data_IF_762621042075
#
_entry.id   IF_762621042075
#
_cell.length_a   1.000
_cell.length_b   1.000
_cell.length_c   1.000
_cell.angle_alpha   90.00
_cell.angle_beta   90.00
_cell.angle_gamma   90.00
#
_symmetry.space_group_name_H-M   'P 1'
#
loop_
_entity.id
_entity.type
_entity.pdbx_description
1 polymer ?
#
# COMPACT_ATOMS: atom_id res chain seq x y z
N UNK A 1 12.96 -83.65 -30.35
CA UNK A 1 12.33 -84.74 -29.55
C UNK A 1 13.61 -84.55 -28.56
N UNK A 2 12.96 -84.56 -27.35
CA UNK A 2 13.77 -85.26 -26.08
C UNK A 2 15.18 -84.56 -25.85
N UNK A 3 15.45 -84.41 -23.97
CA UNK A 3 14.81 -83.50 -23.32
C UNK A 3 15.59 -82.70 -22.53
N UNK A 4 15.34 -81.48 -21.95
CA UNK A 4 16.38 -80.81 -20.69
C UNK A 4 16.05 -81.79 -19.54
N UNK A 5 17.36 -81.68 -18.70
CA UNK A 5 17.63 -82.12 -17.27
C UNK A 5 17.08 -81.22 -16.18
N UNK A 6 16.96 -82.32 -14.90
CA UNK A 6 16.02 -82.25 -13.76
C UNK A 6 16.57 -81.73 -12.62
N UNK A 7 16.12 -80.82 -12.37
CA UNK A 7 15.21 -80.64 -10.64
C UNK A 7 16.57 -80.88 -9.49
N UNK A 8 15.89 -79.96 -7.92
CA UNK A 8 16.32 -80.29 -7.29
C UNK A 8 17.41 -79.54 -6.02
N UNK A 9 16.92 -78.78 -4.92
CA UNK A 9 16.15 -78.23 -4.11
C UNK A 9 16.71 -77.42 -2.96
N UNK A 10 15.81 -76.71 -2.38
CA UNK A 10 15.79 -76.33 -1.02
C UNK A 10 14.78 -74.87 -1.27
N UNK A 11 13.40 -75.62 -0.17
CA UNK A 11 12.69 -74.44 0.47
C UNK A 11 12.33 -72.96 0.30
N UNK A 12 10.97 -73.11 0.41
CA UNK A 12 10.19 -71.75 0.63
C UNK A 12 10.36 -70.83 2.07
N UNK A 13 10.16 -69.83 2.27
CA UNK A 13 9.70 -68.77 2.94
C UNK A 13 9.05 -67.35 2.46
N UNK A 14 7.77 -66.78 2.44
CA UNK A 14 7.33 -66.02 1.83
C UNK A 14 7.48 -64.36 2.26
N UNK A 15 7.28 -63.55 1.37
CA UNK A 15 7.91 -62.03 1.17
C UNK A 15 7.24 -61.62 2.45
N UNK A 16 8.20 -60.78 2.79
CA UNK A 16 7.53 -59.50 4.03
C UNK A 16 6.84 -58.44 3.18
N UNK A 17 5.38 -58.07 3.67
CA UNK A 17 4.94 -56.57 3.14
C UNK A 17 5.95 -55.64 2.86
N UNK A 18 5.59 -54.73 1.86
CA UNK A 18 6.58 -53.73 1.61
C UNK A 18 6.09 -53.19 2.44
N UNK A 19 7.06 -52.09 3.42
CA UNK A 19 6.31 -50.80 4.39
C UNK A 19 6.54 -49.93 3.18
N UNK A 20 5.66 -48.91 2.65
CA UNK A 20 5.49 -48.05 2.27
C UNK A 20 6.49 -46.89 3.08
N UNK A 21 7.51 -46.64 2.23
CA UNK A 21 8.25 -45.77 2.62
C UNK A 21 7.66 -44.35 2.79
N UNK A 22 7.09 -44.01 4.15
CA UNK A 22 6.65 -42.74 4.29
C UNK A 22 8.19 -41.61 3.88
N UNK A 23 7.98 -40.66 3.63
CA UNK A 23 8.71 -39.75 2.94
C UNK A 23 8.99 -39.14 4.58
N UNK A 24 10.60 -39.35 4.84
CA UNK A 24 10.73 -38.77 6.36
C UNK A 24 10.60 -37.50 6.64
N UNK A 25 9.58 -36.87 7.05
CA UNK A 25 9.36 -35.84 7.94
C UNK A 25 10.32 -35.09 8.50
N UNK A 26 11.32 -34.59 7.59
CA UNK A 26 11.95 -33.47 8.56
C UNK A 26 11.54 -33.11 9.53
N UNK A 27 11.93 -32.99 10.78
CA UNK A 27 11.50 -32.79 12.06
C UNK A 27 11.12 -31.43 12.43
N UNK A 28 10.11 -30.89 12.31
CA UNK A 28 10.02 -29.26 12.38
C UNK A 28 10.93 -28.76 13.71
N UNK A 29 12.38 -28.11 13.28
CA UNK A 29 12.68 -27.53 14.76
C UNK A 29 12.09 -26.77 15.24
N UNK A 30 11.98 -26.94 16.74
CA UNK A 30 10.91 -26.54 17.51
C UNK A 30 10.85 -25.16 17.24
N UNK A 31 9.14 -24.58 16.91
CA UNK A 31 8.81 -23.16 16.55
C UNK A 31 9.94 -22.06 16.61
N UNK A 32 10.78 -22.18 16.08
CA UNK A 32 11.59 -20.70 15.41
C UNK A 32 10.52 -19.49 14.49
N UNK A 33 10.23 -18.51 14.59
CA UNK A 33 9.39 -17.54 14.50
C UNK A 33 10.28 -17.42 12.82
N UNK A 34 9.56 -16.99 11.86
CA UNK A 34 10.14 -16.90 10.75
C UNK A 34 11.29 -15.67 10.69
N UNK A 35 10.57 -14.27 11.25
CA UNK A 35 11.67 -13.59 11.29
C UNK A 35 13.05 -13.47 11.95
N UNK A 36 13.21 -14.60 12.83
CA UNK A 36 14.47 -14.81 14.14
C UNK A 36 14.74 -16.00 12.77
N UNK A 37 14.85 -16.88 12.39
CA UNK A 37 15.17 -17.81 10.95
C UNK A 37 16.23 -16.66 10.25
N UNK A 38 15.56 -16.23 9.33
CA UNK A 38 15.65 -14.82 8.18
C UNK A 38 16.94 -13.82 8.55
N UNK A 39 16.80 -13.23 10.19
CA UNK A 39 17.89 -12.77 11.22
C UNK A 39 19.10 -13.37 11.15
N UNK A 40 19.00 -14.79 11.61
CA UNK A 40 20.16 -15.50 11.80
C UNK A 40 20.51 -15.96 10.70
N UNK A 41 19.95 -15.74 9.35
CA UNK A 41 20.30 -16.51 7.91
C UNK A 41 21.54 -15.32 7.85
N UNK A 42 20.53 -13.98 7.93
CA UNK A 42 21.33 -12.65 7.34
C UNK A 42 22.83 -12.21 7.95
N UNK A 43 22.68 -12.58 9.11
CA UNK A 43 23.58 -12.35 10.41
C UNK A 43 25.00 -13.25 9.75
N UNK A 44 24.42 -14.54 9.79
CA UNK A 44 25.50 -15.26 9.51
C UNK A 44 26.12 -15.22 7.82
N UNK A 45 25.27 -14.28 6.82
CA UNK A 45 26.22 -13.79 5.28
C UNK A 45 26.99 -12.84 5.90
N UNK A 46 26.24 -11.73 6.47
CA UNK A 46 27.00 -10.60 7.02
C UNK A 46 28.63 -11.15 7.46
N UNK A 47 28.63 -11.99 8.56
CA UNK A 47 29.83 -12.51 9.30
C UNK A 47 30.99 -13.37 8.72
N UNK A 48 30.51 -14.18 7.42
CA UNK A 48 30.82 -14.70 6.42
C UNK A 48 31.77 -13.23 5.48
N UNK A 49 30.73 -12.82 5.04
CA UNK A 49 31.74 -11.16 4.54
C UNK A 49 32.48 -10.19 5.38
N UNK A 50 32.02 -10.31 6.51
CA UNK A 50 33.71 -9.56 7.25
C UNK A 50 34.83 -10.43 7.33
N UNK A 51 34.20 -12.09 7.67
CA UNK A 51 35.35 -12.59 7.40
C UNK A 51 36.83 -12.93 6.43
N UNK A 52 36.17 -12.57 5.19
CA UNK A 52 37.44 -12.77 4.13
C UNK A 52 37.96 -11.25 3.65
N UNK A 53 38.73 -11.56 4.00
CA UNK A 53 39.86 -10.04 3.70
C UNK A 53 40.59 -9.83 2.32
N UNK A 54 39.95 -10.21 1.51
CA UNK A 54 39.61 -10.06 0.29
C UNK A 54 38.82 -9.20 -0.49
N UNK A 55 37.81 -8.88 0.60
CA UNK A 55 36.51 -8.33 0.12
C UNK A 55 36.83 -6.85 0.08
N UNK A 56 36.47 -5.94 -0.58
CA UNK A 56 36.03 -4.25 -0.68
C UNK A 56 35.08 -3.78 0.15
N UNK A 57 34.87 -2.69 0.19
CA UNK A 57 33.22 -1.88 0.54
C UNK A 57 31.90 -2.62 0.45
N UNK A 58 31.05 -3.15 1.27
CA UNK A 58 29.48 -3.70 0.59
C UNK A 58 28.70 -3.31 0.13
N UNK A 59 28.10 -3.21 -1.31
CA UNK A 59 27.54 -2.14 -2.50
C UNK A 59 26.11 -2.43 -1.76
N UNK A 60 25.36 -1.80 -2.05
CA UNK A 60 23.78 -1.87 -2.71
C UNK A 60 23.36 -2.83 -3.17
N UNK A 61 24.00 -3.71 -3.88
CA UNK A 61 23.61 -4.86 -5.09
C UNK A 61 23.98 -5.71 -3.79
N UNK A 62 25.15 -5.81 -3.29
CA UNK A 62 25.93 -7.43 -2.44
C UNK A 62 24.48 -7.24 -1.48
N UNK A 63 24.08 -6.12 -0.62
CA UNK A 63 23.16 -5.75 0.30
C UNK A 63 21.93 -6.50 -0.06
N UNK A 64 21.34 -6.52 -1.43
CA UNK A 64 19.98 -6.96 -1.94
C UNK A 64 20.36 -8.41 -2.10
N UNK A 65 21.90 -8.93 -2.43
CA UNK A 65 21.67 -10.17 -2.69
C UNK A 65 21.75 -11.40 -1.40
N UNK A 66 22.13 -10.19 -0.32
CA UNK A 66 22.27 -10.78 0.98
C UNK A 66 21.01 -11.08 1.65
N UNK A 67 20.57 -10.17 1.45
CA UNK A 67 19.05 -10.19 1.94
C UNK A 67 17.92 -11.40 1.23
N UNK A 68 18.39 -11.14 -0.06
CA UNK A 68 17.78 -12.56 -1.32
C UNK A 68 18.19 -13.42 -1.21
N UNK A 69 19.29 -13.95 -0.61
CA UNK A 69 19.37 -15.18 -0.11
C UNK A 69 19.27 -15.61 1.46
N UNK A 70 18.80 -15.42 2.27
CA UNK A 70 18.76 -15.24 3.48
C UNK A 70 17.01 -15.54 3.62
N UNK A 71 16.28 -14.76 2.82
CA UNK A 71 14.96 -14.76 2.55
C UNK A 71 14.52 -16.34 1.56
N UNK A 72 15.04 -16.23 0.31
CA UNK A 72 14.39 -17.44 0.33
C UNK A 72 14.87 -18.77 0.67
N UNK A 73 16.07 -18.57 1.79
CA UNK A 73 16.58 -20.29 2.55
C UNK A 73 15.55 -20.32 3.37
N UNK A 74 14.96 -18.83 3.87
CA UNK A 74 14.02 -19.01 5.04
C UNK A 74 12.68 -19.55 4.66
N UNK A 75 12.20 -18.80 3.58
CA UNK A 75 11.03 -19.11 2.60
C UNK A 75 11.22 -20.78 2.24
N UNK A 76 11.74 -21.25 1.97
CA UNK A 76 12.21 -22.80 1.66
C UNK A 76 11.94 -23.68 2.84
N UNK A 77 12.86 -23.41 3.81
CA UNK A 77 13.01 -24.14 5.24
C UNK A 77 11.27 -23.97 6.20
N UNK A 78 10.65 -22.99 6.18
CA UNK A 78 9.46 -22.47 6.88
C UNK A 78 8.33 -22.93 5.90
N UNK A 79 7.85 -21.92 4.93
CA UNK A 79 7.28 -22.97 4.19
C UNK A 79 7.00 -24.06 3.30
N UNK A 80 8.56 -24.12 2.63
CA UNK A 80 8.55 -25.27 1.95
C UNK A 80 7.72 -25.72 0.72
N UNK A 81 8.12 -26.98 0.75
CA UNK A 81 6.57 -27.68 -0.57
C UNK A 81 5.62 -28.74 0.43
N UNK A 82 5.22 -28.33 1.19
CA UNK A 82 4.78 -29.06 2.16
C UNK A 82 3.39 -28.11 1.44
N UNK A 83 1.87 -28.64 1.55
CA UNK A 83 0.95 -27.87 1.87
C UNK A 83 0.48 -26.97 2.69
N UNK A 84 -0.15 -25.91 2.10
CA UNK A 84 0.25 -24.55 3.19
C UNK A 84 -1.56 -24.22 3.24
N UNK A 85 -2.11 -23.45 4.25
CA UNK A 85 -3.12 -22.98 4.24
C UNK A 85 -3.71 -21.76 3.63
N UNK A 86 -4.69 -20.96 3.12
CA UNK A 86 -4.74 -19.96 2.88
C UNK A 86 -4.54 -18.80 3.93
N UNK A 87 -4.51 -19.17 4.84
CA UNK A 87 -3.82 -18.04 5.45
C UNK A 87 -2.44 -18.07 5.25
N UNK A 88 -1.65 -19.21 5.41
CA UNK A 88 0.13 -19.45 5.26
C UNK A 88 0.34 -18.85 3.87
N UNK A 89 -0.67 -19.29 2.59
CA UNK A 89 -0.15 -18.78 1.84
C UNK A 89 -0.35 -17.08 1.43
N UNK A 90 -1.10 -16.51 2.31
CA UNK A 90 -1.71 -15.23 2.23
C UNK A 90 -0.05 -14.30 3.16
N UNK A 91 0.23 -15.00 4.02
CA UNK A 91 1.21 -14.25 5.02
C UNK A 91 3.08 -14.63 3.96
N UNK A 92 2.74 -15.76 3.33
CA UNK A 92 3.78 -16.25 2.60
C UNK A 92 4.38 -15.22 1.42
N UNK A 93 2.76 -14.33 0.98
CA UNK A 93 2.77 -13.40 -0.02
C UNK A 93 3.18 -11.98 0.28
N UNK A 94 2.63 -11.62 1.77
CA UNK A 94 2.90 -10.54 2.34
C UNK A 94 4.33 -10.12 2.56
N UNK A 95 4.67 -11.51 3.33
CA UNK A 95 6.01 -11.94 3.66
C UNK A 95 6.71 -11.26 2.47
N UNK A 96 6.87 -11.88 1.74
CA UNK A 96 8.07 -11.07 0.78
C UNK A 96 8.07 -10.24 -0.23
N UNK A 97 6.97 -9.21 -0.02
CA UNK A 97 6.25 -7.71 -0.41
C UNK A 97 7.07 -6.83 0.71
N UNK A 98 6.89 -7.17 2.22
CA UNK A 98 7.62 -6.50 2.98
C UNK A 98 9.36 -7.16 3.31
N UNK A 99 9.66 -8.24 2.67
CA UNK A 99 10.92 -8.58 2.57
C UNK A 99 11.11 -7.39 1.28
N UNK A 100 10.94 -7.44 0.40
CA UNK A 100 11.11 -7.00 -0.96
C UNK A 100 11.51 -5.39 -0.68
N UNK A 101 10.30 -4.72 0.36
CA UNK A 101 10.52 -3.12 0.62
C UNK A 101 12.08 -3.16 1.12
N UNK A 102 12.00 -3.72 2.25
CA UNK A 102 13.24 -4.37 3.02
C UNK A 102 14.62 -4.27 2.25
N UNK A 103 14.43 -5.14 1.13
CA UNK A 103 15.49 -5.16 0.29
C UNK A 103 15.92 -4.18 -0.27
N UNK A 104 15.06 -2.91 -1.11
CA UNK A 104 14.86 -2.01 -1.85
C UNK A 104 15.10 -0.51 -1.46
N UNK A 105 14.27 -0.67 -0.40
CA UNK A 105 14.36 1.11 0.12
C UNK A 105 14.84 0.98 1.66
N UNK A 106 16.05 0.71 1.52
CA UNK A 106 17.33 1.61 2.85
C UNK A 106 16.51 2.40 3.58
N UNK A 107 15.91 1.67 5.01
CA UNK A 107 15.43 2.60 5.57
C UNK A 107 15.87 2.92 7.44
N UNK A 108 16.97 2.32 7.76
CA UNK A 108 17.31 2.13 8.64
C UNK A 108 18.84 2.43 8.51
N UNK A 109 19.59 3.10 9.35
CA UNK A 109 21.03 3.87 9.22
C UNK A 109 22.19 2.99 9.42
N UNK A 110 21.51 2.01 10.75
CA UNK A 110 23.08 1.11 10.68
C UNK A 110 23.61 0.28 9.75
N UNK A 111 22.27 -0.33 9.66
CA UNK A 111 22.78 -1.63 8.18
C UNK A 111 22.52 -1.22 6.57
N UNK A 112 21.93 -0.06 6.60
CA UNK A 112 21.38 0.27 5.44
C UNK A 112 20.97 1.93 4.94
N UNK A 113 22.25 2.19 4.56
CA UNK A 113 22.44 3.98 4.05
C UNK A 113 21.39 4.66 3.41
N UNK A 114 20.76 5.50 4.72
CA UNK A 114 20.05 6.62 3.99
C UNK A 114 20.49 7.54 2.70
N UNK A 115 20.01 7.15 1.58
CA UNK A 115 19.32 8.54 1.12
C UNK A 115 18.46 8.16 -0.26
N UNK A 116 18.34 6.62 -0.44
CA UNK A 116 17.44 6.19 -1.31
C UNK A 116 15.90 6.25 -1.48
N UNK A 117 15.32 6.83 -0.52
CA UNK A 117 14.18 7.54 -0.11
C UNK A 117 14.10 9.04 -0.92
N UNK A 118 15.01 9.73 -0.63
CA UNK A 118 14.99 11.09 -1.07
C UNK A 118 15.87 11.05 -2.62
N UNK A 119 16.50 9.87 -2.91
CA UNK A 119 16.76 9.90 -4.19
C UNK A 119 15.59 9.68 -5.51
N UNK A 120 14.76 9.42 -5.35
CA UNK A 120 13.42 9.24 -5.80
C UNK A 120 12.62 10.42 -6.39
N UNK A 121 13.46 11.78 -4.92
CA UNK A 121 12.52 13.21 -5.20
C UNK A 121 12.98 13.78 -6.52
N UNK A 122 13.85 13.03 -7.58
CA UNK A 122 14.49 13.81 -8.37
C UNK A 122 13.03 14.10 -9.53
N UNK A 123 11.83 13.45 -9.34
CA UNK A 123 10.59 13.89 -10.30
C UNK A 123 9.81 15.14 -9.56
N UNK A 124 10.26 15.98 -8.76
CA UNK A 124 9.48 17.17 -7.70
C UNK A 124 10.41 17.81 -8.35
N UNK A 125 9.91 19.18 -8.71
CA UNK A 125 10.28 20.51 -9.12
C UNK A 125 10.18 21.67 -7.60
N UNK A 126 11.01 22.43 -7.97
CA UNK A 126 10.71 23.58 -6.38
C UNK A 126 9.71 24.25 -7.19
N UNK A 127 8.24 24.90 -6.50
CA UNK A 127 7.40 25.82 -6.64
C UNK A 127 7.85 27.26 -7.07
N UNK A 128 7.58 27.91 -8.14
CA UNK A 128 7.97 28.77 -8.44
C UNK A 128 8.07 30.45 -7.65
N UNK A 129 6.70 30.29 -6.71
CA UNK A 129 6.85 31.49 -5.37
C UNK A 129 7.94 31.02 -3.99
N UNK A 130 8.57 29.27 -4.25
CA UNK A 130 9.31 28.88 -3.44
C UNK A 130 11.09 29.14 -3.56
N UNK A 131 11.09 29.47 -5.28
CA UNK A 131 12.69 29.31 -5.09
C UNK A 131 13.32 30.55 -4.66
N UNK A 132 12.56 31.66 -4.74
CA UNK A 132 13.44 32.59 -3.72
C UNK A 132 13.82 32.38 -2.27
N UNK A 133 12.83 32.19 -2.04
CA UNK A 133 12.84 31.69 -0.28
C UNK A 133 14.17 30.46 -0.27
N UNK A 134 13.91 29.07 -0.62
CA UNK A 134 14.56 28.38 -1.15
C UNK A 134 16.00 28.36 -0.89
N UNK A 135 16.33 29.21 -2.06
CA UNK A 135 17.65 29.98 -2.33
C UNK A 135 17.99 30.83 -0.94
N UNK A 136 17.27 31.52 -0.72
CA UNK A 136 18.00 32.35 0.73
C UNK A 136 18.42 30.98 1.72
N UNK A 137 17.73 30.02 2.40
CA UNK A 137 18.21 29.16 2.96
C UNK A 137 19.35 27.95 2.40
N UNK A 138 19.79 28.62 1.03
CA UNK A 138 20.90 27.52 0.30
C UNK A 138 20.34 26.38 -0.20
N UNK A 139 19.20 26.18 -0.64
CA UNK A 139 18.05 24.91 -0.70
C UNK A 139 18.29 25.19 -2.75
N UNK A 140 19.11 23.96 -3.29
CA UNK A 140 19.36 25.05 -4.72
C UNK A 140 17.94 23.37 -5.37
N UNK A 141 17.62 22.45 -4.92
CA UNK A 141 16.71 20.92 -4.91
C UNK A 141 15.40 21.02 -4.01
N UNK A 142 14.10 20.31 -4.59
CA UNK A 142 13.41 19.68 -3.46
C UNK A 142 13.82 18.58 -2.80
N UNK A 143 14.93 17.44 -3.36
CA UNK A 143 15.63 16.77 -2.28
C UNK A 143 16.60 17.38 -0.97
N UNK A 144 16.90 18.29 -1.55
CA UNK A 144 17.70 19.28 -0.46
C UNK A 144 16.93 19.81 0.32
N UNK A 145 15.73 20.30 -0.25
CA UNK A 145 15.04 20.72 1.36
C UNK A 145 14.37 19.83 2.14
N UNK A 146 14.02 18.50 1.47
CA UNK A 146 13.20 17.61 2.00
C UNK A 146 14.26 16.90 2.70
N UNK A 147 15.27 16.78 2.51
CA UNK A 147 16.48 16.47 3.39
C UNK A 147 16.87 16.95 4.92
N UNK A 148 16.75 18.33 4.65
CA UNK A 148 16.85 19.27 5.78
C UNK A 148 15.72 19.16 6.39
N UNK A 149 14.69 19.39 5.95
CA UNK A 149 13.32 19.36 6.84
C UNK A 149 13.36 17.89 7.68
N UNK A 150 13.59 16.75 6.96
CA UNK A 150 13.60 15.13 8.12
C UNK A 150 14.71 14.98 9.02
N UNK A 151 16.12 16.16 8.36
CA UNK A 151 17.24 15.84 9.67
C UNK A 151 16.56 17.30 10.69
N UNK A 152 16.13 18.40 10.46
CA UNK A 152 15.40 19.21 11.33
C UNK A 152 14.35 18.56 11.97
N UNK A 153 13.43 17.38 11.49
CA UNK A 153 12.25 16.90 12.07
C UNK A 153 13.03 15.84 12.96
N UNK A 154 14.27 15.46 13.03
CA UNK A 154 14.60 13.86 13.68
C UNK A 154 15.24 15.05 14.93
N UNK A 155 15.90 15.76 14.84
CA UNK A 155 16.36 17.02 15.83
C UNK A 155 15.26 16.82 16.56
N UNK A 156 14.37 18.10 16.32
CA UNK A 156 13.19 18.13 17.12
C UNK A 156 12.87 17.00 17.79
N UNK A 157 12.21 15.77 16.95
CA UNK A 157 11.84 14.55 18.07
C UNK A 157 13.16 14.28 19.10
N UNK A 158 14.05 14.76 19.17
CA UNK A 158 15.14 13.74 19.95
C UNK A 158 15.34 15.42 20.76
N UNK A 159 15.32 16.27 21.01
CA UNK A 159 14.84 17.42 21.71
C UNK A 159 13.79 17.17 22.31
N UNK A 160 12.94 17.10 21.83
CA UNK A 160 11.56 16.68 22.67
C UNK A 160 11.46 15.89 23.65
N UNK A 161 11.64 14.43 23.30
CA UNK A 161 12.36 13.66 24.43
C UNK A 161 13.33 13.76 25.34
N UNK A 162 13.93 14.69 25.26
CA UNK A 162 15.16 15.09 25.98
C UNK A 162 14.65 16.12 27.12
N UNK A 163 13.81 16.67 26.44
CA UNK A 163 13.13 18.22 27.05
C UNK A 163 11.81 17.73 28.07
N UNK A 164 11.18 16.53 27.77
CA UNK A 164 10.13 15.58 28.60
C UNK A 164 10.62 14.73 29.56
N UNK A 165 12.38 14.42 29.77
CA UNK A 165 12.78 13.94 31.09
C UNK A 165 13.19 14.46 31.94
N UNK A 166 13.45 16.02 31.05
CA UNK A 166 13.81 17.07 32.34
C UNK A 166 12.54 17.54 32.59
N UNK A 167 11.18 17.32 32.54
CA UNK A 167 10.49 17.56 32.89
C UNK A 167 9.76 19.14 32.41
N UNK A 168 10.69 19.88 31.33
CA UNK A 168 10.01 20.66 30.76
C UNK A 168 9.08 20.73 29.95
N UNK A 169 8.04 22.13 30.09
CA UNK A 169 7.04 21.96 29.13
C UNK A 169 7.19 22.35 27.73
N UNK A 170 6.59 21.88 27.11
CA UNK A 170 6.24 21.78 25.28
C UNK A 170 6.20 23.22 24.89
N UNK A 171 6.14 24.36 25.50
CA UNK A 171 6.16 25.51 25.11
C UNK A 171 7.25 26.45 25.77
N UNK A 172 8.15 25.62 26.48
CA UNK A 172 9.57 26.14 26.73
C UNK A 172 10.75 25.85 25.69
N UNK A 173 10.45 24.79 24.86
CA UNK A 173 11.26 24.43 24.34
C UNK A 173 11.59 25.06 22.75
N UNK A 174 12.27 25.74 22.51
CA UNK A 174 13.16 26.30 21.20
C UNK A 174 13.43 25.00 20.39
N UNK A 175 12.46 24.76 19.33
CA UNK A 175 12.88 23.72 18.00
C UNK A 175 12.96 24.45 16.69
N UNK A 176 13.86 24.12 15.89
CA UNK A 176 14.26 24.63 14.84
C UNK A 176 13.00 23.89 13.57
N UNK A 177 12.09 25.21 13.14
CA UNK A 177 11.07 24.59 12.53
C UNK A 177 11.31 24.92 11.17
N UNK A 178 12.58 25.37 10.72
CA UNK A 178 13.57 26.21 9.18
C UNK A 178 11.58 26.61 9.08
N UNK A 179 11.94 26.93 7.15
CA UNK A 179 11.15 27.19 6.19
C UNK A 179 10.50 26.25 5.56
N UNK A 180 10.12 24.99 6.59
CA UNK A 180 10.07 24.13 5.11
C UNK A 180 8.28 23.78 5.03
N UNK A 181 7.78 24.51 5.85
CA UNK A 181 6.45 24.73 5.83
C UNK A 181 5.83 25.76 4.54
N UNK A 182 6.75 26.70 4.66
CA UNK A 182 6.91 28.04 3.20
C UNK A 182 7.24 27.40 2.34
N UNK A 183 8.16 26.72 2.16
CA UNK A 183 8.65 26.18 1.08
C UNK A 183 8.09 24.86 0.36
N UNK A 184 7.06 25.45 -1.22
CA UNK A 184 6.70 23.88 -1.76
C UNK A 184 7.26 23.50 -2.75
N UNK A 185 7.14 22.54 -2.83
CA UNK A 185 7.24 21.80 -4.25
C UNK A 185 6.20 20.78 -5.04
N UNK A 186 6.39 20.56 -6.23
CA UNK A 186 5.37 20.18 -7.34
C UNK A 186 5.44 18.82 -7.81
N UNK A 187 5.11 17.91 -7.62
CA UNK A 187 5.29 16.59 -8.38
C UNK A 187 5.33 16.24 -9.93
N UNK A 188 5.88 16.10 -10.54
CA UNK A 188 6.08 15.66 -12.33
C UNK A 188 5.65 14.40 -12.78
N UNK A 189 4.48 13.86 -13.09
CA UNK A 189 4.46 13.02 -13.33
C UNK A 189 4.89 12.18 -14.43
N UNK A 190 5.80 11.32 -14.30
CA UNK A 190 6.76 10.61 -15.57
C UNK A 190 6.02 10.08 -16.56
N UNK A 191 6.05 11.26 -18.34
CA UNK A 191 5.21 10.88 -19.15
C UNK A 191 5.80 9.55 -20.33
N UNK A 192 5.88 9.38 -21.74
CA UNK A 192 5.97 8.93 -22.77
C UNK A 192 7.16 9.67 -23.01
N UNK A 193 7.18 10.81 -23.37
CA UNK A 193 8.14 11.49 -23.64
C UNK A 193 9.00 12.81 -22.88
N UNK A 194 9.84 13.38 -23.25
CA UNK A 194 10.56 14.76 -22.81
C UNK A 194 9.47 15.68 -23.04
N UNK A 195 9.08 15.56 -24.18
CA UNK A 195 7.70 16.63 -24.61
C UNK A 195 6.88 16.88 -24.25
N UNK A 196 5.99 15.49 -23.76
CA UNK A 196 5.02 15.46 -23.00
C UNK A 196 5.26 16.03 -21.50
N UNK A 197 6.23 15.65 -20.70
CA UNK A 197 6.75 16.42 -19.59
C UNK A 197 6.31 17.44 -19.72
N UNK A 198 7.33 17.94 -20.45
CA UNK A 198 7.35 20.03 -20.89
C UNK A 198 6.42 20.84 -20.95
N UNK A 199 5.41 19.97 -21.14
CA UNK A 199 3.53 19.89 -21.94
C UNK A 199 2.82 20.10 -20.34
N UNK A 200 3.04 19.75 -19.06
CA UNK A 200 2.52 19.52 -17.91
C UNK A 200 2.53 21.33 -17.53
N UNK A 201 1.51 21.33 -17.34
CA UNK A 201 1.42 22.95 -16.63
C UNK A 201 1.54 23.07 -15.14
N UNK A 202 2.83 23.45 -14.60
CA UNK A 202 2.89 23.04 -13.32
C UNK A 202 2.69 24.16 -12.03
N UNK A 203 1.63 25.00 -13.16
CA UNK A 203 0.62 26.09 -11.77
C UNK A 203 -0.64 25.27 -11.73
N UNK A 204 -1.12 23.95 -12.48
CA UNK A 204 -2.37 23.41 -12.05
C UNK A 204 -2.18 22.05 -11.30
N UNK A 205 -0.64 22.08 -10.67
CA UNK A 205 -0.66 20.79 -10.04
C UNK A 205 -0.80 21.57 -8.25
N UNK A 206 -1.21 20.61 -7.43
CA UNK A 206 -1.66 21.36 -6.23
C UNK A 206 0.19 21.05 -5.55
N UNK A 207 0.48 22.51 -4.80
CA UNK A 207 1.93 22.40 -4.40
C UNK A 207 1.58 21.22 -2.97
N UNK A 208 3.00 21.09 -2.62
CA UNK A 208 2.72 20.14 -1.33
C UNK A 208 4.41 20.91 -0.66
N UNK A 209 4.05 21.29 0.44
CA UNK A 209 5.01 21.46 1.67
C UNK A 209 6.53 20.40 1.59
N UNK A 210 7.30 21.25 1.74
CA UNK A 210 8.83 20.59 1.79
C UNK A 210 8.74 19.48 3.18
N UNK A 211 7.77 20.48 4.39
CA UNK A 211 7.51 19.77 5.84
C UNK A 211 6.81 18.06 5.63
N UNK A 212 5.52 18.38 4.57
CA UNK A 212 4.15 17.62 4.56
C UNK A 212 5.42 16.26 3.99
N UNK A 213 5.96 16.03 3.41
CA UNK A 213 6.69 15.29 2.19
C UNK A 213 7.71 14.59 3.22
N UNK A 214 8.42 15.33 4.18
CA UNK A 214 9.79 14.61 5.36
C UNK A 214 8.56 14.37 5.91
N UNK A 215 7.99 15.06 5.98
CA UNK A 215 7.35 14.21 7.48
C UNK A 215 6.42 12.95 7.08
N UNK A 216 6.34 13.10 5.88
CA UNK A 216 5.61 11.38 5.27
C UNK A 216 6.44 10.30 5.07
N UNK A 217 8.15 10.91 4.69
CA UNK A 217 8.97 9.56 4.31
C UNK A 217 9.23 9.23 5.99
N UNK A 218 9.37 10.60 6.82
CA UNK A 218 9.52 10.01 8.00
C UNK A 218 8.74 8.65 9.31
N UNK A 219 7.65 9.19 8.30
CA UNK A 219 6.22 8.56 8.78
C UNK A 219 5.78 7.07 8.07
N UNK A 220 6.60 6.95 6.94
CA UNK A 220 6.00 5.32 6.61
C UNK A 220 6.30 3.97 7.00
N UNK A 221 5.38 3.37 7.19
CA UNK A 221 4.67 2.34 7.84
C UNK A 221 5.49 1.00 7.34
N UNK A 222 6.34 1.43 6.87
CA UNK A 222 8.12 0.07 6.21
C UNK A 222 8.69 0.39 6.97
N UNK A 223 9.15 1.80 7.43
CA UNK A 223 10.62 2.52 7.67
C UNK A 223 11.40 2.01 9.05
N UNK A 224 10.83 1.79 10.08
CA UNK A 224 11.26 1.00 11.09
C UNK A 224 10.99 -0.55 10.87
N UNK A 225 10.89 -0.82 9.94
CA UNK A 225 10.46 -2.10 9.69
C UNK A 225 11.83 -3.20 9.89
N UNK A 226 12.02 -3.91 10.99
CA UNK A 226 12.93 -4.89 11.24
C UNK A 226 12.08 -6.38 10.90
N UNK A 227 11.61 -6.75 11.09
CA UNK A 227 10.58 -8.28 11.02
C UNK A 227 9.59 -7.97 10.03
N UNK A 228 9.80 -8.60 8.71
CA UNK A 228 8.93 -8.81 7.35
C UNK A 228 7.69 -9.83 7.59
N UNK A 229 7.82 -10.49 8.02
CA UNK A 229 6.53 -11.78 8.67
C UNK A 229 5.86 -11.34 9.64
N UNK A 230 6.57 -10.74 10.70
CA UNK A 230 5.81 -10.16 12.05
C UNK A 230 4.58 -9.18 11.43
N UNK A 231 5.53 -8.07 10.42
CA UNK A 231 4.81 -7.24 9.39
C UNK A 231 3.41 -7.22 8.73
N UNK A 232 3.52 -8.91 7.92
CA UNK A 232 2.63 -9.61 7.69
C UNK A 232 1.29 -9.79 8.44
N UNK A 233 1.91 -10.64 9.49
CA UNK A 233 0.78 -11.21 10.61
C UNK A 233 0.34 -9.72 11.15
N UNK A 234 0.58 -8.57 11.40
CA UNK A 234 -0.15 -7.67 11.54
C UNK A 234 -1.18 -6.92 10.43
N UNK A 235 -1.03 -7.19 8.70
CA UNK A 235 -1.94 -6.56 7.93
C UNK A 235 -3.01 -7.67 7.81
N UNK A 236 -2.48 -9.40 8.06
CA UNK A 236 -3.30 -10.07 7.82
C UNK A 236 -4.44 -10.38 9.04
N UNK A 237 -4.35 -9.93 10.37
CA UNK A 237 -5.19 -10.23 11.44
C UNK A 237 -5.35 -8.90 11.79
N UNK A 238 -5.15 -7.75 11.19
CA UNK A 238 -5.82 -6.44 11.57
C UNK A 238 -7.17 -6.27 11.69
N UNK A 239 -8.04 -6.38 12.72
CA UNK A 239 -8.98 -6.07 12.44
C UNK A 239 -9.53 -4.62 13.68
N UNK A 240 -8.48 -3.96 14.02
CA UNK A 240 -8.94 -2.76 14.71
C UNK A 240 -9.11 -1.42 14.01
N UNK A 241 -10.33 -1.37 14.27
CA UNK A 241 -10.90 0.11 13.47
C UNK A 241 -9.60 1.76 13.22
N UNK A 242 -8.88 1.69 14.34
CA UNK A 242 -8.39 2.85 14.60
C UNK A 242 -7.10 2.85 13.59
N UNK A 243 -6.52 1.27 13.55
CA UNK A 243 -5.24 1.00 13.26
C UNK A 243 -5.72 0.73 11.57
N UNK A 244 -7.02 0.21 10.93
CA UNK A 244 -6.94 0.83 9.61
C UNK A 244 -7.15 2.04 9.44
N UNK A 245 -7.99 3.01 10.06
CA UNK A 245 -7.73 4.49 9.84
C UNK A 245 -6.47 4.79 10.02
N UNK A 246 -5.49 4.73 10.74
CA UNK A 246 -4.04 4.93 10.29
C UNK A 246 -3.47 4.62 9.29
N UNK A 247 -3.34 3.57 9.07
CA UNK A 247 -2.92 2.30 7.88
C UNK A 247 -3.74 3.53 6.52
N UNK A 248 -4.76 3.51 6.50
CA UNK A 248 -5.23 4.50 5.41
C UNK A 248 -4.82 5.59 5.10
N UNK A 249 -5.03 6.41 6.91
CA UNK A 249 -4.41 7.64 6.71
C UNK A 249 -2.87 7.93 5.68
N UNK A 250 -2.03 6.67 6.17
CA UNK A 250 -0.71 6.45 5.78
C UNK A 250 -0.97 6.80 4.23
N UNK A 251 -1.82 5.38 3.60
CA UNK A 251 -1.80 5.50 1.88
C UNK A 251 -2.11 6.38 1.47
N UNK A 252 -3.16 7.44 2.00
CA UNK A 252 -3.70 8.41 1.75
C UNK A 252 -2.77 9.72 1.82
N UNK A 253 -1.62 9.89 2.33
CA UNK A 253 -0.73 10.76 2.63
C UNK A 253 0.53 10.41 1.56
N UNK A 254 0.30 8.67 1.59
CA UNK A 254 1.37 9.01 0.42
C UNK A 254 0.86 9.06 -1.08
N UNK A 255 -0.21 9.02 -1.10
CA UNK A 255 -0.42 9.37 -2.70
C UNK A 255 -1.37 11.20 -2.58
N UNK A 256 -1.01 12.00 -1.39
CA UNK A 256 -1.15 13.25 -1.53
C UNK A 256 0.12 13.67 -1.75
N UNK A 257 1.18 13.41 -0.61
CA UNK A 257 1.93 14.42 -0.98
C UNK A 257 3.98 13.31 -1.00
N UNK A 258 4.06 12.30 -1.20
CA UNK A 258 5.04 11.02 -1.61
C UNK A 258 4.22 10.37 -2.84
N UNK A 259 3.82 11.01 -4.04
CA UNK A 259 3.07 10.06 -5.30
C UNK A 259 4.39 9.46 -6.04
N UNK A 260 5.43 10.06 -5.66
CA UNK A 260 6.46 9.24 -6.28
C UNK A 260 7.05 7.86 -5.59
N UNK A 261 6.28 7.43 -4.70
CA UNK A 261 6.56 5.99 -4.28
C UNK A 261 5.63 5.37 -4.95
N UNK A 262 5.00 5.45 -5.70
CA UNK A 262 3.69 4.84 -6.44
C UNK A 262 3.97 4.90 -8.18
N UNK A 263 5.80 5.25 -8.08
CA UNK A 263 6.02 4.29 -9.78
C UNK A 263 6.54 3.20 -10.01
N UNK A 264 6.62 3.11 -11.22
CA UNK A 264 7.19 1.93 -11.38
C UNK A 264 8.43 0.81 -11.05
N UNK A 265 9.17 1.46 -10.19
CA UNK A 265 10.67 1.00 -9.46
C UNK A 265 10.39 0.83 -8.22
N UNK A 266 9.58 1.17 -7.54
CA UNK A 266 9.27 1.30 -6.32
C UNK A 266 7.89 -0.14 -5.81
N UNK A 267 8.32 -1.12 -4.38
CA UNK A 267 7.95 -1.36 -4.08
C UNK A 267 6.26 -1.08 -3.03
N UNK A 268 6.60 -0.02 -2.43
CA UNK A 268 5.61 0.65 -1.57
C UNK A 268 4.42 1.18 -2.32
N UNK A 269 4.44 0.90 -3.78
CA UNK A 269 3.29 0.90 -4.74
C UNK A 269 2.33 0.11 -4.25
N UNK A 270 2.84 -1.63 -4.46
CA UNK A 270 2.16 -2.89 -3.60
C UNK A 270 1.76 -2.79 -2.15
N UNK A 271 2.11 -1.68 -1.21
CA UNK A 271 1.87 -1.79 0.19
C UNK A 271 0.61 -0.80 0.48
N UNK A 272 0.96 0.45 -0.72
CA UNK A 272 -0.04 1.24 -1.00
C UNK A 272 -1.73 1.11 -1.26
N UNK A 273 -1.06 -0.37 -2.57
CA UNK A 273 -2.05 -0.98 -2.85
C UNK A 273 -3.01 -2.14 -2.38
N UNK A 274 -2.19 -2.32 -1.37
CA UNK A 274 -2.97 -3.13 -0.42
C UNK A 274 -4.39 -2.45 0.45
N UNK A 275 -3.93 -1.40 0.79
CA UNK A 275 -4.77 -0.38 1.47
C UNK A 275 -5.74 0.61 0.63
N UNK A 276 -5.31 0.91 -0.18
CA UNK A 276 -6.07 1.81 -1.56
C UNK A 276 -6.65 0.82 -2.18
N UNK A 277 -8.03 1.49 -2.86
CA UNK A 277 -7.99 0.72 -4.46
C UNK A 277 -7.43 1.85 -5.25
N UNK A 278 -7.22 0.91 -6.40
CA UNK A 278 -6.54 1.59 -7.82
C UNK A 278 -7.55 3.13 -7.93
N UNK A 279 -8.70 3.07 -7.99
CA UNK A 279 -9.66 3.77 -8.23
C UNK A 279 -9.47 5.18 -7.38
N UNK A 280 -8.95 5.11 -5.95
CA UNK A 280 -9.38 5.73 -4.77
C UNK A 280 -7.40 6.39 -5.05
N UNK A 281 -6.71 5.84 -5.49
CA UNK A 281 -5.56 6.53 -6.06
C UNK A 281 -5.28 7.28 -7.19
N UNK A 282 -6.32 7.05 -8.58
CA UNK A 282 -6.25 7.83 -9.74
C UNK A 282 -7.36 9.22 -8.68
N UNK A 283 -7.89 8.88 -8.28
CA UNK A 283 -9.15 10.25 -8.14
C UNK A 283 -8.28 10.97 -6.84
N UNK A 284 -6.83 10.65 -5.97
CA UNK A 284 -6.85 11.35 -5.45
C UNK A 284 -5.23 12.16 -6.25
N UNK A 285 -5.25 11.45 -6.79
CA UNK A 285 -3.83 12.23 -7.81
C UNK A 285 -4.66 13.21 -8.69
N UNK A 286 -5.81 12.89 -9.61
CA UNK A 286 -6.75 14.01 -10.14
C UNK A 286 -6.94 15.56 -9.16
N UNK A 287 -7.52 15.08 -8.05
CA UNK A 287 -7.81 15.73 -7.09
C UNK A 287 -6.63 17.21 -6.65
N UNK A 288 -4.83 16.45 -6.88
CA UNK A 288 -4.07 17.15 -6.80
C UNK A 288 -3.84 17.56 -8.33
N UNK A 289 -3.99 17.87 -9.63
CA UNK A 289 -3.78 18.36 -10.31
C UNK A 289 -3.14 16.76 -11.29
N UNK A 290 -2.54 15.85 -10.77
CA UNK A 290 -1.93 15.07 -11.02
C UNK A 290 -2.83 14.23 -11.72
N UNK A 291 -2.49 14.13 -13.40
CA UNK A 291 -3.86 12.83 -14.08
C UNK A 291 -2.49 11.88 -14.54
N UNK A 292 -3.26 11.17 -14.02
CA UNK A 292 -2.83 9.50 -14.06
C UNK A 292 -4.20 8.63 -14.59
N UNK A 293 -4.08 7.77 -15.57
CA UNK A 293 -5.17 6.50 -15.78
C UNK A 293 -5.02 5.74 -14.85
N UNK A 294 -6.13 4.75 -14.28
CA UNK A 294 -6.39 4.03 -14.08
C UNK A 294 -5.03 2.45 -15.02
N UNK A 295 -5.54 2.80 -16.24
CA UNK A 295 -3.98 1.86 -17.31
C UNK A 295 -2.77 2.01 -16.72
N UNK A 296 -2.40 2.97 -16.36
CA UNK A 296 -0.67 3.09 -16.17
C UNK A 296 -0.68 2.55 -14.04
N UNK A 297 -1.51 2.64 -13.37
CA UNK A 297 -1.34 2.05 -11.79
C UNK A 297 -1.55 0.30 -12.24
N UNK A 298 -2.35 0.21 -13.07
CA UNK A 298 -2.31 -1.30 -13.46
C UNK A 298 -1.40 -1.83 -13.99
N UNK A 299 -0.61 -0.58 -14.98
CA UNK A 299 0.82 -1.72 -15.65
C UNK A 299 1.82 -1.37 -14.57
N UNK A 300 1.58 -0.32 -14.05
CA UNK A 300 3.07 -0.11 -12.94
C UNK A 300 2.91 -1.38 -11.91
N UNK A 301 2.01 -1.65 -11.41
CA UNK A 301 1.24 -3.05 -10.60
C UNK A 301 1.95 -4.37 -10.97
N UNK A 302 1.53 -4.36 -12.22
CA UNK A 302 1.85 -5.69 -12.95
C UNK A 302 3.52 -6.13 -13.40
N UNK A 303 4.09 -4.81 -13.86
CA UNK A 303 5.65 -5.00 -13.89
C UNK A 303 6.43 -4.65 -12.25
N UNK A 304 5.60 -4.01 -11.21
CA UNK A 304 6.49 -4.30 -10.10
C UNK A 304 6.18 -5.71 -9.30
N UNK A 305 4.56 -6.91 -9.55
CA UNK A 305 4.65 -7.68 -9.38
C UNK A 305 6.01 -8.41 -10.52
N UNK A 306 6.03 -8.82 -11.62
CA UNK A 306 7.08 -9.40 -12.70
C UNK A 306 7.96 -9.06 -12.29
N UNK A 307 8.78 -7.69 -12.04
CA UNK A 307 10.14 -7.46 -12.39
C UNK A 307 10.76 -7.59 -10.83
N UNK A 308 9.92 -7.31 -9.43
CA UNK A 308 10.72 -7.43 -8.21
C UNK A 308 9.88 -8.20 -7.48
N UNK A 309 8.71 -9.18 -7.76
CA UNK A 309 8.64 -10.04 -6.60
C UNK A 309 8.70 -11.41 -7.49
N UNK A 310 9.07 -11.32 -8.81
CA UNK A 310 8.96 -12.55 -9.70
C UNK A 310 7.91 -13.52 -10.11
N UNK A 311 6.56 -12.48 -10.11
CA UNK A 311 5.34 -12.92 -9.76
C UNK A 311 4.87 -12.97 -11.66
N UNK A 312 5.02 -14.18 -12.23
CA UNK A 312 4.91 -13.86 -13.59
C UNK A 312 3.44 -13.88 -14.32
N UNK A 313 3.00 -15.47 -13.49
CA UNK A 313 1.75 -15.89 -13.77
C UNK A 313 0.50 -15.35 -12.84
N UNK A 314 -0.38 -15.62 -13.23
CA UNK A 314 -2.15 -15.17 -12.48
C UNK A 314 -1.98 -15.93 -11.32
N UNK A 315 -1.69 -16.99 -11.05
CA UNK A 315 -1.83 -17.96 -9.59
C UNK A 315 -0.12 -17.45 -9.01
N UNK A 316 0.53 -16.80 -9.22
CA UNK A 316 1.74 -16.59 -8.68
C UNK A 316 1.60 -14.89 -7.89
N UNK A 317 0.34 -14.25 -8.37
CA UNK A 317 -0.48 -13.24 -7.84
C UNK A 317 -1.93 -13.18 -6.92
N UNK A 318 -2.47 -14.27 -7.04
CA UNK A 318 -3.91 -14.39 -7.05
C UNK A 318 -3.55 -14.42 -5.18
N UNK A 319 -2.42 -14.95 -4.51
CA UNK A 319 -2.16 -14.66 -2.50
C UNK A 319 -2.35 -13.53 -2.64
N UNK A 320 -1.70 -12.44 -3.21
CA UNK A 320 -1.93 -10.82 -2.69
C UNK A 320 -3.17 -10.23 -3.32
N UNK A 321 -3.50 -10.79 -4.64
CA UNK A 321 -4.54 -9.91 -5.41
C UNK A 321 -6.08 -10.13 -3.91
N UNK A 322 -6.08 -11.14 -4.33
CA UNK A 322 -6.97 -11.82 -3.13
C UNK A 322 -6.95 -11.27 -1.71
N UNK A 323 -6.26 -10.62 -1.02
CA UNK A 323 -5.74 -10.17 0.21
C UNK A 323 -5.63 -8.23 -0.01
N UNK A 324 -5.40 -8.07 -1.02
CA UNK A 324 -5.32 -6.59 -1.12
C UNK A 324 -7.38 -6.10 -1.57
N UNK A 325 -8.06 -7.12 -1.83
CA UNK A 325 -9.34 -6.58 -1.85
C UNK A 325 -10.16 -7.14 -0.52
N UNK A 326 -9.55 -8.05 0.14
CA UNK A 326 -10.33 -8.40 1.32
C UNK A 326 -9.93 -7.45 2.22
N UNK A 327 -8.69 -6.55 2.37
CA UNK A 327 -8.10 -5.91 3.06
C UNK A 327 -8.24 -4.32 2.57
N UNK A 328 -8.54 -3.69 1.51
CA UNK A 328 -9.09 -2.77 1.78
C UNK A 328 -10.95 -2.84 1.49
N UNK A 329 -10.96 -3.52 1.94
CA UNK A 329 -12.45 -4.06 1.96
C UNK A 329 -12.87 -3.82 3.17
N UNK A 330 -11.70 -4.35 4.47
CA UNK A 330 -11.76 -4.01 5.79
C UNK A 330 -11.37 -2.87 5.95
N UNK A 331 -10.82 -1.90 5.45
CA UNK A 331 -9.90 -0.81 5.70
C UNK A 331 -11.34 0.27 5.47
N UNK A 332 -12.18 0.49 4.13
CA UNK A 332 -13.25 1.36 3.60
C UNK A 332 -14.56 0.72 4.60
N UNK A 333 -14.71 -0.25 5.29
CA UNK A 333 -16.03 -0.70 6.32
C UNK A 333 -15.24 0.44 7.80
N UNK A 334 -14.17 0.39 7.96
CA UNK A 334 -13.85 0.62 9.21
C UNK A 334 -13.82 2.82 8.95
N UNK A 335 -13.36 2.68 7.94
CA UNK A 335 -13.63 4.43 7.52
C UNK A 335 -14.88 5.00 6.92
N UNK A 336 -15.69 4.35 6.71
CA UNK A 336 -16.94 4.37 5.92
C UNK A 336 -18.21 3.31 6.31
N UNK A 337 -18.60 3.48 7.76
CA UNK A 337 -19.26 2.01 7.82
C UNK A 337 -20.57 2.14 7.45
N UNK A 338 -20.86 1.45 6.66
CA UNK A 338 -22.35 1.59 6.12
C UNK A 338 -23.55 1.83 6.75
N UNK A 339 -23.92 3.19 6.68
CA UNK A 339 -25.50 3.32 7.38
C UNK A 339 -25.93 2.28 7.64
N UNK A 340 -25.71 2.00 9.05
CA UNK A 340 -26.61 0.76 9.05
C UNK A 340 -28.02 0.89 9.06
N UNK A 341 -28.59 0.23 8.62
CA UNK A 341 -29.85 0.52 7.93
C UNK A 341 -30.91 0.53 9.53
N UNK A 342 -31.11 1.40 9.92
CA UNK A 342 -31.75 1.66 11.21
C UNK A 342 -33.23 0.20 10.68
N UNK A 343 -33.08 -0.84 11.79
CA UNK A 343 -34.13 -1.56 11.39
C UNK A 343 -35.33 -1.00 12.10
N UNK A 344 -35.76 0.20 11.68
CA UNK A 344 -37.41 0.37 11.80
C UNK A 344 -37.81 -0.39 11.43
N UNK A 345 -38.92 -1.12 11.77
CA UNK A 345 -39.81 -2.56 11.15
C UNK A 345 -40.69 -1.94 9.88
N UNK A 346 -40.20 -1.50 9.14
CA UNK A 346 -40.89 -1.04 7.97
C UNK A 346 -41.07 -2.44 7.28
N UNK A 347 -42.32 -2.86 7.23
CA UNK A 347 -43.01 -4.07 6.12
C UNK A 347 -41.91 -3.48 4.66
N UNK A 348 -41.76 -4.98 4.09
CA UNK A 348 -41.21 -4.80 2.80
C UNK A 348 -42.76 -4.69 1.61
N UNK A 349 -42.82 -3.46 0.96
CA UNK A 349 -43.69 -3.02 0.10
C UNK A 349 -43.84 -4.50 -0.54
N UNK A 350 -45.35 -4.92 -0.76
CA UNK A 350 -45.87 -6.47 -1.71
C UNK A 350 -45.43 -6.15 -3.13
N UNK A 351 -44.53 -6.66 -3.47
CA UNK A 351 -44.29 -6.79 -4.77
C UNK A 351 -45.58 -7.34 -5.89
N UNK A 352 -45.97 -6.90 -6.26
CA UNK A 352 -47.04 -7.19 -7.34
C UNK A 352 -46.52 -7.96 -8.58
N UNK A 353 -46.52 -9.03 -8.71
CA UNK A 353 -46.02 -9.97 -9.63
C UNK A 353 -46.44 -11.47 -10.03
N UNK A 354 -47.48 -11.47 -10.72
CA UNK A 354 -48.13 -13.01 -10.82
C UNK A 354 -46.86 -13.51 -11.82
N UNK A 355 -46.36 -14.56 -11.67
CA UNK A 355 -45.57 -15.89 -12.45
C UNK A 355 -45.27 -16.76 -12.04
N UNK A 356 -45.01 -18.02 -12.28
CA UNK A 356 -45.13 -19.64 -11.55
C UNK A 356 -43.73 -19.64 -12.44
N UNK A 357 -43.03 -20.24 -10.99
CA UNK A 357 -41.24 -20.50 -11.42
C UNK A 357 -41.44 -21.39 -10.17
N UNK A 358 -40.91 -22.45 -10.52
CA UNK A 358 -40.54 -23.72 -9.64
C UNK A 358 -39.29 -23.92 -8.67
N UNK A 359 -38.74 -24.92 -7.49
CA UNK A 359 -37.80 -23.96 -6.75
C UNK A 359 -36.77 -24.51 -7.26
N UNK A 360 -35.49 -24.57 -7.22
CA UNK A 360 -34.66 -25.41 -6.88
C UNK A 360 -33.60 -25.39 -5.32
N UNK A 361 -34.01 -26.60 -4.33
CA UNK A 361 -33.06 -26.54 -3.34
C UNK A 361 -31.21 -26.13 -3.66
N UNK A 362 -31.20 -25.92 -3.15
CA UNK A 362 -29.52 -26.00 -2.17
C UNK A 362 -28.99 -25.43 -0.98
N UNK A 363 -28.41 -26.29 -0.12
CA UNK A 363 -28.24 -25.57 1.61
C UNK A 363 -27.23 -24.84 1.24
N UNK A 364 -27.17 -23.80 2.47
CA UNK A 364 -25.96 -23.07 3.35
C UNK A 364 -25.65 -23.66 4.46
N UNK A 365 -24.22 -23.92 4.96
CA UNK A 365 -24.45 -24.48 6.09
C UNK A 365 -24.24 -23.62 6.76
N UNK A 366 -24.54 -23.72 8.21
CA UNK A 366 -25.13 -23.17 9.68
C UNK A 366 -22.98 -22.38 9.55
N UNK A 367 -23.02 -20.93 10.22
CA UNK A 367 -22.13 -20.87 11.15
C UNK A 367 -22.51 -19.98 12.57
N UNK A 368 -21.68 -19.61 13.38
CA UNK A 368 -22.24 -19.16 14.91
C UNK A 368 -22.28 -18.24 15.24
N UNK A 369 -23.02 -18.34 16.23
CA UNK A 369 -23.68 -16.75 16.76
C UNK A 369 -22.49 -16.10 17.13
N UNK A 370 -21.96 -15.18 16.84
CA UNK A 370 -20.90 -14.25 17.37
C UNK A 370 -21.59 -12.81 17.86
N UNK A 371 -21.43 -12.95 19.28
CA UNK A 371 -22.24 -11.65 20.27
C UNK A 371 -21.50 -9.89 19.84
N UNK A 372 -22.64 -9.07 19.19
CA UNK A 372 -21.75 -7.64 19.23
C UNK A 372 -21.25 -7.27 20.09
N UNK A 373 -20.03 -6.63 20.37
CA UNK A 373 -19.74 -6.29 21.08
C UNK A 373 -20.54 -4.93 21.60
N UNK A 374 -19.85 -4.45 22.75
CA UNK A 374 -20.44 -3.55 23.54
C UNK A 374 -20.04 -2.18 23.12
N UNK A 375 -20.70 -0.85 23.22
CA UNK A 375 -20.45 0.15 22.40
C UNK A 375 -19.94 0.46 24.06
N UNK A 376 -18.91 1.54 24.18
CA UNK A 376 -18.76 2.08 25.04
C UNK A 376 -18.29 3.79 24.85
N UNK A 377 -19.46 4.82 25.31
CA UNK A 377 -19.83 6.03 24.29
C UNK A 377 -18.82 6.63 25.20
N UNK A 378 -17.64 7.30 24.35
CA UNK A 378 -16.88 8.58 24.62
C UNK A 378 -16.79 9.39 23.69
N UNK A 379 -17.84 10.60 24.13
CA UNK A 379 -17.49 11.64 23.20
C UNK A 379 -16.28 12.86 22.73
N UNK A 380 -15.65 12.32 21.43
CA UNK A 380 -14.90 13.60 21.25
C UNK A 380 -14.88 13.64 19.40
N UNK A 381 -15.60 15.46 19.46
CA UNK A 381 -15.69 15.74 18.54
C UNK A 381 -14.28 16.60 17.84
N UNK A 382 -13.49 15.76 16.72
CA UNK A 382 -13.09 16.80 15.72
C UNK A 382 -13.25 16.50 14.10
N UNK A 383 -13.84 17.33 13.76
CA UNK A 383 -14.61 16.62 12.41
C UNK A 383 -14.33 18.02 10.89
N UNK A 384 -13.33 17.51 10.10
CA UNK A 384 -13.13 18.29 9.06
C UNK A 384 -14.29 17.60 8.04
N UNK A 385 -15.30 18.46 8.03
CA UNK A 385 -16.61 18.22 7.12
C UNK A 385 -16.33 18.59 5.72
N UNK A 386 -16.24 17.55 4.49
CA UNK A 386 -16.23 17.88 3.24
C UNK A 386 -17.82 17.53 3.20
N UNK A 387 -18.48 18.06 2.45
CA UNK A 387 -20.22 17.79 2.16
C UNK A 387 -20.16 16.95 0.82
N UNK A 388 -20.59 16.02 0.58
CA UNK A 388 -21.14 14.70 -0.34
C UNK A 388 -21.65 15.97 -1.22
N UNK A 389 -22.04 15.96 -2.61
CA UNK A 389 -22.45 16.57 -3.65
C UNK A 389 -23.76 15.80 -3.36
N UNK A 390 -25.03 16.65 -3.68
CA UNK A 390 -26.00 16.30 -3.72
C UNK A 390 -26.94 15.44 -5.18
N UNK A 391 -27.55 14.37 -5.06
CA UNK A 391 -27.68 13.39 -6.20
C UNK A 391 -28.88 14.09 -7.20
N UNK A 392 -28.38 14.43 -8.53
CA UNK A 392 -29.44 14.81 -9.12
C UNK A 392 -29.96 13.57 -10.04
N UNK A 393 -31.60 13.90 -9.43
CA UNK A 393 -32.06 13.35 -9.92
C UNK A 393 -33.29 13.94 -11.10
N UNK A 394 -32.90 13.83 -12.74
CA UNK A 394 -33.72 14.59 -13.99
C UNK A 394 -34.91 13.82 -14.05
N UNK A 395 -36.28 14.27 -13.43
CA UNK A 395 -37.45 13.67 -13.54
C UNK A 395 -38.23 15.05 -13.48
N UNK A 396 -38.53 16.03 -14.33
CA UNK A 396 -39.87 17.29 -13.70
C UNK A 396 -41.15 16.64 -14.04
N UNK A 397 -42.15 16.47 -13.41
CA UNK A 397 -43.36 16.27 -13.46
C UNK A 397 -44.05 17.88 -13.01
N UNK A 398 -44.97 18.47 -14.12
CA UNK A 398 -45.62 19.77 -13.80
C UNK A 398 -46.23 19.88 -13.34
N UNK A 399 -46.59 20.97 -12.68
CA UNK A 399 -48.17 21.47 -11.96
C UNK A 399 -48.21 22.77 -12.45
N UNK A 400 -49.50 23.30 -12.74
CA UNK A 400 -49.97 25.14 -13.39
C UNK A 400 -49.97 25.58 -12.59
N UNK A 401 -49.04 27.41 -13.11
CA UNK A 401 -49.51 28.42 -12.08
C UNK A 401 -50.74 29.25 -11.81
N UNK A 402 -50.50 30.06 -10.79
CA UNK A 402 -51.84 31.05 -10.40
C UNK A 402 -51.04 32.73 -10.20
N UNK A 403 -51.10 33.28 -11.08
CA UNK A 403 -51.33 34.75 -12.22
C UNK A 403 -50.76 35.59 -10.76
N UNK A 404 -50.57 37.00 -11.40
CA UNK A 404 -50.17 38.05 -11.27
C UNK A 404 -49.49 38.37 -10.15
N UNK A 405 -48.62 39.66 -10.24
CA UNK A 405 -48.51 41.10 -11.59
C UNK A 405 -47.45 42.00 -10.61
N UNK A 406 -46.91 42.83 -11.77
CA UNK A 406 -46.75 42.96 -13.04
C UNK A 406 -45.59 44.39 -13.42
N UNK A 407 -45.42 44.51 -14.51
CA UNK A 407 -44.57 45.30 -15.59
C UNK A 407 -43.32 45.37 -15.43
N UNK A 408 -41.95 46.18 -15.97
CA UNK A 408 -41.95 46.74 -17.60
C UNK A 408 -40.84 46.25 -18.05
N UNK A 409 -40.71 46.06 -19.47
CA UNK A 409 -39.87 46.16 -21.03
C UNK A 409 -38.40 47.42 -20.56
N UNK A 410 -37.27 47.28 -21.17
CA UNK A 410 -37.35 47.05 -22.77
C UNK A 410 -35.97 46.55 -22.23
N UNK A 411 -35.38 45.81 -23.74
CA UNK A 411 -35.88 44.84 -24.97
C UNK A 411 -34.97 45.06 -26.09
N UNK A 412 -34.65 43.69 -26.93
CA UNK A 412 -34.05 43.47 -28.51
C UNK A 412 -32.76 43.47 -28.72
N UNK A 413 -31.88 43.36 -29.43
CA UNK A 413 -32.54 41.66 -30.39
C UNK A 413 -31.33 41.39 -31.14
N UNK A 414 -30.97 40.68 -31.55
CA UNK A 414 -30.18 39.64 -32.74
C UNK A 414 -28.70 39.62 -33.10
N UNK A 415 -28.41 38.45 -33.31
CA UNK A 415 -28.10 37.09 -34.09
C UNK A 415 -27.13 36.32 -34.86
N UNK A 416 -27.13 35.49 -35.35
CA UNK A 416 -25.69 34.90 -36.01
C UNK A 416 -24.74 34.65 -35.96
N UNK A 417 -23.38 34.14 -36.63
CA UNK A 417 -23.31 32.52 -37.00
C UNK A 417 -22.10 32.40 -37.73
N UNK A 418 -21.52 31.61 -37.54
CA UNK A 418 -20.10 31.41 -38.04
C UNK A 418 -19.14 31.64 -38.96
N UNK A 419 -17.91 31.14 -39.20
CA UNK A 419 -17.76 29.67 -39.03
C UNK A 419 -16.23 29.49 -38.99
N UNK A 420 -15.19 28.51 -39.21
CA UNK A 420 -14.44 28.66 -38.98
C UNK A 420 -12.80 29.00 -40.09
N UNK A 421 -11.36 29.12 -39.73
CA UNK A 421 -10.57 28.81 -40.08
C UNK A 421 -9.66 27.98 -39.92
N UNK A 422 -8.84 27.04 -40.51
CA UNK A 422 -7.86 26.15 -40.03
C UNK A 422 -6.25 26.37 -40.86
N UNK A 423 -5.24 27.26 -40.33
CA UNK A 423 -4.36 26.93 -40.99
C UNK A 423 -2.98 26.50 -40.03
#
# INVERSE_FOLDING_TARGET
MSPAPVLQTATTLPSSPQQPHTPTSTAIPASKHFDDIFHAKFMHIIQEWKNDPSRGQLTQKDRKAFIENAFFETDELYFGRRMMTDLEIKLRALTKVFYKVLAEEPWSEDWIRAPDVERKLSKFEMHEDSVALAKQYGFTTPREAVKAAREAGIKNAETYKEAQKEGKSLQDIKLDRGPFDDIEIVYIAGTVSSSATSKIDRSSIYPVSVSSVANVLQNHICRDMVRPFSMAERFVNCTDTKELEDMRRFACNVCDFCPHLLDNDNVSLLVVLLILSRSDCCRRFEANGIRIEGSTISHRKAECMKNKMGWKTSEDKKPYDNFAQEFQTRVKNACFPAPRAQRIGGRKPPRNSSGPATPPIYAQPHMGYVAPPQIRNDNVNTGINVAAPPPQNHFSQAAPPAIKDQRASIGTVSNTAEPMDLS
#
